data_IF_885952386597
#
_entry.id   IF_885952386597
#
_cell.length_a   1.000
_cell.length_b   1.000
_cell.length_c   1.000
_cell.angle_alpha   90.00
_cell.angle_beta   90.00
_cell.angle_gamma   90.00
#
_symmetry.space_group_name_H-M   'P 1'
#
loop_
_entity.id
_entity.type
_entity.pdbx_description
1 polymer ?
#
# COMPACT_ATOMS: atom_id res chain seq x y z
N UNK A 1 -2.75 -10.22 5.32
CA UNK A 1 -3.64 -9.35 4.68
C UNK A 1 -2.47 -7.94 4.69
N UNK A 2 -1.19 -8.40 4.40
CA UNK A 2 -0.36 -7.29 3.91
C UNK A 2 0.70 -7.11 3.37
N UNK A 3 0.66 -8.52 2.29
CA UNK A 3 1.65 -8.17 1.31
C UNK A 3 0.92 -7.59 0.32
N UNK A 4 2.27 -7.20 -0.24
CA UNK A 4 2.76 -6.02 -0.86
C UNK A 4 1.89 -4.08 -1.05
N UNK A 5 2.30 -4.21 0.63
CA UNK A 5 2.06 -2.67 1.05
C UNK A 5 3.58 -1.81 0.82
N UNK A 6 3.18 -0.97 0.58
CA UNK A 6 4.35 0.53 -0.06
C UNK A 6 4.99 0.27 1.68
N UNK A 7 6.48 0.96 1.23
CA UNK A 7 7.41 1.49 2.52
C UNK A 7 6.56 2.73 2.71
N UNK A 8 6.29 3.73 1.93
CA UNK A 8 5.71 4.93 1.86
C UNK A 8 3.99 5.12 1.00
N UNK A 9 3.12 5.46 1.99
CA UNK A 9 1.97 5.64 0.70
C UNK A 9 1.10 7.29 1.42
N UNK A 10 0.89 8.07 0.11
CA UNK A 10 0.42 9.10 0.80
C UNK A 10 -1.54 8.35 0.92
N UNK A 11 -1.93 8.65 1.92
CA UNK A 11 -3.42 8.97 2.24
C UNK A 11 -3.76 10.34 1.96
N UNK A 12 -4.80 9.95 0.84
CA UNK A 12 -5.95 11.42 0.46
C UNK A 12 -4.77 12.47 -0.25
N UNK A 13 -4.81 12.14 -1.53
CA UNK A 13 -4.38 13.68 -2.45
C UNK A 13 -4.85 14.58 -2.05
N UNK A 14 -4.30 16.28 -2.50
CA UNK A 14 -4.88 17.14 -2.36
C UNK A 14 -6.03 17.69 -3.16
N UNK A 15 -6.93 17.67 -2.40
CA UNK A 15 -7.99 18.10 -3.04
C UNK A 15 -7.97 19.74 -2.81
N UNK A 16 -8.43 20.37 -4.30
CA UNK A 16 -8.11 21.79 -4.27
C UNK A 16 -9.36 22.28 -3.63
N UNK A 17 -8.64 23.25 -2.15
CA UNK A 17 -9.90 24.00 -2.00
C UNK A 17 -10.09 25.17 -2.91
N UNK A 18 -11.56 25.15 -3.45
CA UNK A 18 -11.99 26.19 -4.04
C UNK A 18 -11.94 27.67 -2.92
N UNK A 19 -11.01 28.10 -2.41
CA UNK A 19 -11.15 29.28 -1.18
C UNK A 19 -10.04 30.02 -1.88
N UNK A 20 -9.40 31.31 -2.16
CA UNK A 20 -7.91 31.75 -2.53
C UNK A 20 -7.14 32.06 -1.82
N UNK A 21 -7.79 31.10 -0.78
CA UNK A 21 -6.34 31.30 0.62
C UNK A 21 -6.83 29.55 1.41
N UNK A 22 -5.84 28.60 1.10
CA UNK A 22 -5.06 27.78 1.80
C UNK A 22 -4.13 27.17 1.11
N UNK A 23 -2.94 27.32 1.37
CA UNK A 23 -1.58 27.00 0.90
C UNK A 23 -1.40 25.48 1.74
N UNK A 24 -1.94 24.78 2.82
CA UNK A 24 -2.15 23.33 2.97
C UNK A 24 -3.21 22.58 2.80
N UNK A 25 -2.76 22.00 1.41
CA UNK A 25 -3.16 20.96 1.13
C UNK A 25 -2.11 19.78 1.43
N UNK A 26 -2.03 18.89 2.50
CA UNK A 26 -1.16 18.09 2.69
C UNK A 26 -1.73 17.05 2.90
N UNK A 27 -1.94 15.94 2.14
CA UNK A 27 -2.20 14.60 2.15
C UNK A 27 -1.33 14.20 3.34
N UNK A 28 -1.93 13.19 4.00
CA UNK A 28 -1.21 12.04 5.15
C UNK A 28 -0.08 11.61 4.41
N UNK A 29 1.33 11.42 4.59
CA UNK A 29 2.29 10.57 4.69
C UNK A 29 2.28 9.59 5.28
N UNK A 30 1.82 8.16 4.71
CA UNK A 30 2.18 7.04 6.09
C UNK A 30 3.15 6.31 5.42
N UNK A 31 4.28 6.11 6.00
CA UNK A 31 5.51 5.71 6.34
C UNK A 31 6.22 4.33 7.20
N UNK A 32 6.16 3.55 6.60
CA UNK A 32 6.47 1.82 7.54
C UNK A 32 7.94 1.29 7.59
N UNK A 33 9.02 2.44 8.36
CA UNK A 33 9.93 2.27 8.31
C UNK A 33 10.32 0.61 8.82
N UNK A 34 10.03 -0.03 9.51
CA UNK A 34 9.90 -1.16 10.26
C UNK A 34 9.43 -2.14 9.71
N UNK A 35 9.05 -2.12 7.94
CA UNK A 35 8.37 -3.14 7.14
C UNK A 35 9.23 -3.73 6.76
N UNK A 36 10.33 -3.78 6.72
CA UNK A 36 11.23 -4.80 6.11
C UNK A 36 12.14 -5.52 7.09
N UNK A 37 11.99 -4.95 8.42
CA UNK A 37 12.53 -5.78 9.62
C UNK A 37 11.84 -7.05 10.04
N UNK A 38 12.50 -8.30 10.11
CA UNK A 38 11.64 -9.09 10.59
C UNK A 38 11.41 -8.86 12.36
N UNK A 39 10.51 -9.56 13.02
CA UNK A 39 10.33 -9.33 14.65
C UNK A 39 11.96 -10.10 15.06
N UNK A 40 12.26 -10.82 14.71
CA UNK A 40 14.30 -11.33 15.34
C UNK A 40 15.00 -9.67 14.78
N UNK A 41 15.17 -9.49 14.13
CA UNK A 41 15.53 -8.16 13.68
C UNK A 41 15.09 -7.28 14.93
N UNK A 42 14.27 -6.56 15.05
CA UNK A 42 13.64 -6.12 15.88
C UNK A 42 14.62 -5.92 17.88
N UNK A 43 14.33 -7.49 17.74
CA UNK A 43 14.65 -7.92 19.38
C UNK A 43 15.84 -7.33 19.25
N UNK A 44 16.88 -7.90 18.76
CA UNK A 44 18.33 -7.51 18.36
C UNK A 44 18.68 -6.55 18.79
N UNK A 45 18.14 -5.20 17.82
CA UNK A 45 18.10 -4.47 18.09
C UNK A 45 17.93 -3.36 19.36
N UNK A 46 17.02 -4.13 19.97
CA UNK A 46 16.58 -3.60 21.47
C UNK A 46 17.16 -3.82 22.15
N UNK A 47 17.72 -5.67 22.26
CA UNK A 47 18.90 -5.78 23.07
C UNK A 47 19.89 -5.26 22.93
N UNK A 48 20.60 -5.28 21.86
CA UNK A 48 22.07 -4.45 21.41
C UNK A 48 22.02 -2.83 22.37
N UNK A 49 20.38 -2.46 22.52
CA UNK A 49 20.51 -0.64 22.92
C UNK A 49 20.00 -1.23 24.18
N UNK A 50 20.02 -2.05 24.93
CA UNK A 50 19.35 -1.98 26.07
C UNK A 50 18.03 -1.86 26.96
N UNK A 51 17.13 -2.05 25.30
CA UNK A 51 15.84 -1.32 25.43
C UNK A 51 14.75 -2.12 25.88
N UNK A 52 13.91 -2.12 26.90
CA UNK A 52 13.26 -2.93 27.59
C UNK A 52 12.09 -2.49 26.70
N UNK A 53 10.85 -3.98 26.46
CA UNK A 53 9.76 -3.80 26.12
C UNK A 53 8.98 -4.72 26.43
N UNK A 54 7.42 -4.37 26.33
CA UNK A 54 6.39 -4.99 26.87
C UNK A 54 5.63 -5.75 25.28
N UNK A 55 5.75 -7.48 25.97
CA UNK A 55 4.86 -8.30 25.41
C UNK A 55 3.07 -7.93 25.52
N UNK A 56 2.62 -7.35 24.94
CA UNK A 56 1.01 -7.51 25.00
C UNK A 56 0.46 -8.90 24.96
N UNK A 57 -0.07 -9.22 26.25
CA UNK A 57 -1.02 -10.24 26.41
C UNK A 57 -2.14 -11.02 24.99
N UNK A 58 -2.49 -9.96 24.54
CA UNK A 58 -3.77 -10.05 23.46
C UNK A 58 -2.70 -10.83 22.01
N UNK A 59 -1.91 -10.95 22.15
CA UNK A 59 -0.46 -11.61 21.46
C UNK A 59 -1.06 -12.48 21.24
N UNK A 60 -1.51 -13.68 22.18
CA UNK A 60 -0.80 -14.94 22.41
C UNK A 60 -2.76 -15.59 21.84
N UNK A 61 -3.76 -14.52 22.07
CA UNK A 61 -5.06 -14.94 21.62
C UNK A 61 -5.18 -15.39 20.60
N UNK A 62 -6.15 -16.70 20.09
CA UNK A 62 -6.78 -16.79 18.66
C UNK A 62 -7.73 -16.54 18.46
N UNK A 63 -8.47 -15.37 19.01
CA UNK A 63 -9.85 -15.03 18.73
C UNK A 63 -9.35 -14.40 17.29
N UNK A 64 -8.39 -13.66 17.02
CA UNK A 64 -8.50 -12.99 15.65
C UNK A 64 -7.50 -13.57 14.62
N UNK A 65 -7.92 -13.78 13.49
CA UNK A 65 -7.42 -14.06 12.35
C UNK A 65 -5.97 -14.20 12.09
N UNK A 66 -5.49 -12.81 12.10
CA UNK A 66 -4.44 -12.45 12.12
C UNK A 66 -3.70 -12.92 13.11
N UNK A 67 -3.91 -13.39 14.13
CA UNK A 67 -3.13 -14.21 15.19
C UNK A 67 -2.80 -15.53 14.74
N UNK A 68 -4.02 -16.00 14.23
CA UNK A 68 -4.16 -17.87 14.26
C UNK A 68 -2.96 -17.67 13.16
N UNK A 69 -2.79 -16.84 11.73
CA UNK A 69 -2.15 -16.88 10.57
C UNK A 69 -1.07 -16.75 11.48
N UNK A 70 -0.61 -15.75 12.02
CA UNK A 70 1.04 -15.39 12.91
C UNK A 70 1.24 -16.54 13.34
N UNK A 71 0.53 -17.51 13.94
CA UNK A 71 0.95 -18.84 14.88
C UNK A 71 1.43 -19.80 14.18
N UNK A 72 0.14 -19.99 12.65
CA UNK A 72 0.69 -21.15 11.90
C UNK A 72 1.58 -20.75 11.07
N UNK A 73 2.14 -19.61 10.47
CA UNK A 73 3.44 -19.26 9.78
C UNK A 73 4.74 -19.23 11.02
N UNK A 74 4.15 -19.29 12.30
CA UNK A 74 5.55 -19.51 13.10
C UNK A 74 5.96 -20.91 13.41
N UNK A 75 4.49 -21.68 13.23
CA UNK A 75 4.59 -23.39 13.52
C UNK A 75 5.47 -23.99 12.16
N UNK A 76 5.38 -23.25 10.99
CA UNK A 76 6.64 -23.75 9.67
C UNK A 76 7.71 -23.76 10.00
N UNK A 77 8.19 -24.95 10.26
CA UNK A 77 9.48 -25.22 10.45
C UNK A 77 10.46 -24.89 8.89
N UNK A 78 9.80 -24.69 7.86
CA UNK A 78 10.17 -25.10 6.62
C UNK A 78 10.92 -23.30 5.90
N UNK A 79 12.45 -23.73 6.30
CA UNK A 79 12.82 -22.43 5.69
C UNK A 79 12.68 -21.92 4.61
N UNK A 80 12.90 -23.28 3.59
CA UNK A 80 12.75 -22.91 2.09
C UNK A 80 11.12 -22.09 1.82
N UNK A 81 10.20 -22.38 2.51
CA UNK A 81 9.24 -22.01 1.70
C UNK A 81 8.58 -20.98 2.49
N UNK A 82 9.62 -20.18 3.60
CA UNK A 82 9.48 -18.94 4.28
C UNK A 82 10.35 -18.10 3.82
N UNK A 83 11.20 -18.39 2.84
CA UNK A 83 12.28 -17.72 1.98
C UNK A 83 11.77 -17.36 0.51
N UNK A 84 10.77 -18.21 -0.08
CA UNK A 84 9.87 -18.30 -1.04
C UNK A 84 8.96 -16.87 -0.82
N UNK A 85 8.35 -16.88 0.58
CA UNK A 85 6.92 -15.94 1.37
C UNK A 85 7.42 -14.81 0.76
N UNK A 86 9.07 -14.49 1.45
CA UNK A 86 10.02 -13.29 1.41
C UNK A 86 9.74 -12.89 0.21
N UNK A 87 10.25 -13.85 -0.74
CA UNK A 87 10.18 -13.35 -2.63
C UNK A 87 9.40 -12.70 -3.13
N UNK A 88 8.14 -13.55 -2.87
CA UNK A 88 7.28 -13.40 -3.23
C UNK A 88 6.22 -12.16 -2.78
N UNK A 89 6.33 -11.81 -1.47
CA UNK A 89 5.95 -10.67 -1.01
C UNK A 89 6.42 -9.37 -1.64
N UNK A 90 8.19 -9.63 -1.48
CA UNK A 90 8.67 -8.71 -2.00
C UNK A 90 8.43 -8.38 -3.51
N UNK A 91 8.44 -9.28 -4.50
CA UNK A 91 8.05 -9.21 -5.77
C UNK A 91 6.30 -8.43 -5.76
N UNK A 92 5.46 -8.77 -5.21
CA UNK A 92 4.20 -8.21 -5.49
C UNK A 92 3.99 -6.91 -4.97
N UNK A 93 5.26 -6.23 -4.08
CA UNK A 93 5.67 -4.70 -3.47
C UNK A 93 6.22 -4.37 -4.63
N UNK A 94 6.87 -4.45 -5.19
CA UNK A 94 7.25 -4.32 -6.24
C UNK A 94 6.51 -3.99 -7.84
N UNK A 95 5.99 -4.89 -7.75
CA UNK A 95 4.94 -4.67 -8.50
C UNK A 95 3.26 -3.74 -8.28
N UNK A 96 3.07 -3.83 -7.50
CA UNK A 96 2.29 -2.81 -7.08
C UNK A 96 2.90 -1.60 -7.44
N UNK A 97 3.78 -1.19 -6.55
CA UNK A 97 4.56 0.45 -7.00
C UNK A 97 4.68 0.45 -8.30
N UNK A 98 5.08 -0.35 -9.04
CA UNK A 98 5.15 -0.21 -10.67
C UNK A 98 3.77 0.50 -11.06
N UNK A 99 2.57 -0.60 -10.67
CA UNK A 99 1.28 -0.27 -11.09
C UNK A 99 0.76 1.21 -10.12
N UNK A 100 0.93 1.49 -9.44
CA UNK A 100 0.30 2.95 -8.46
C UNK A 100 1.02 3.79 -9.72
N UNK A 101 2.12 3.76 -9.61
CA UNK A 101 3.23 4.66 -10.76
C UNK A 101 2.76 5.02 -11.91
N UNK A 102 1.82 3.78 -12.82
CA UNK A 102 1.54 3.82 -14.14
C UNK A 102 -0.01 4.73 -13.83
N UNK A 103 -0.85 4.16 -13.02
CA UNK A 103 -1.87 4.85 -12.69
C UNK A 103 -2.14 6.07 -12.60
N UNK A 104 -1.34 6.75 -11.32
CA UNK A 104 -0.95 7.74 -11.33
C UNK A 104 -0.21 8.69 -12.45
N UNK A 105 0.71 7.76 -13.27
CA UNK A 105 0.68 8.78 -14.78
C UNK A 105 -0.33 8.95 -15.65
N UNK A 106 -1.03 8.32 -15.72
CA UNK A 106 -2.23 8.52 -16.43
C UNK A 106 -3.51 9.00 -15.92
N UNK A 107 -3.92 8.85 -14.57
CA UNK A 107 -4.71 9.87 -13.93
C UNK A 107 -4.40 11.42 -14.51
N UNK A 108 -3.12 11.68 -13.90
CA UNK A 108 -2.66 13.25 -14.35
C UNK A 108 -2.24 13.44 -15.66
N UNK A 109 -2.54 12.40 -17.09
CA UNK A 109 -2.26 13.10 -17.89
C UNK A 109 -4.16 12.40 -18.28
N UNK A 110 -5.51 11.88 -18.10
CA UNK A 110 -6.36 11.59 -18.57
C UNK A 110 -7.60 12.78 -17.60
N UNK A 111 -7.09 12.90 -16.75
CA UNK A 111 -8.18 13.18 -15.91
C UNK A 111 -7.94 14.65 -15.06
N UNK A 112 -9.06 15.55 -15.48
CA UNK A 112 -8.84 17.08 -15.15
C UNK A 112 -10.30 17.44 -14.09
N UNK A 113 -9.45 17.34 -12.67
CA UNK A 113 -10.58 17.61 -11.83
C UNK A 113 -11.05 19.20 -11.61
N UNK A 114 -12.42 19.47 -11.61
CA UNK A 114 -13.31 20.47 -11.81
C UNK A 114 -13.28 21.70 -10.45
N UNK A 115 -13.63 22.86 -10.41
CA UNK A 115 -13.97 23.44 -9.32
C UNK A 115 -15.42 23.12 -9.15
N UNK A 116 -16.33 22.67 -9.09
CA UNK A 116 -17.41 22.35 -9.08
C UNK A 116 -17.42 20.74 -8.43
N UNK A 117 -16.70 20.01 -8.17
CA UNK A 117 -16.57 18.99 -7.43
C UNK A 117 -17.14 17.27 -8.72
N UNK A 118 -16.80 17.76 -9.98
CA UNK A 118 -16.72 16.74 -10.62
C UNK A 118 -14.65 16.65 -11.39
N UNK A 119 -15.23 15.54 -12.16
CA UNK A 119 -13.88 14.92 -13.01
C UNK A 119 -14.04 14.95 -14.59
N UNK A 120 -13.68 15.70 -15.46
CA UNK A 120 -13.31 15.12 -16.73
C UNK A 120 -12.47 14.51 -16.89
N UNK A 121 -12.68 13.00 -17.27
CA UNK A 121 -11.81 12.08 -18.53
C UNK A 121 -12.17 12.10 -19.81
N UNK A 122 -10.50 12.35 -20.40
CA UNK A 122 -10.53 12.33 -21.51
C UNK A 122 -10.14 10.99 -22.26
N UNK A 123 -11.24 10.66 -22.44
CA UNK A 123 -10.80 8.79 -23.18
C UNK A 123 -9.79 8.67 -24.48
N UNK A 124 -9.99 9.79 -25.29
CA UNK A 124 -9.07 9.67 -26.35
C UNK A 124 -7.32 9.07 -25.84
N UNK A 125 -6.86 9.93 -24.54
CA UNK A 125 -5.86 9.63 -24.17
C UNK A 125 -5.89 8.20 -23.21
N UNK A 126 -7.14 7.85 -22.83
CA UNK A 126 -6.87 6.61 -22.54
C UNK A 126 -6.87 5.11 -23.48
N UNK A 127 -6.98 5.56 -24.62
CA UNK A 127 -6.91 4.85 -25.86
C UNK A 127 -7.33 3.09 -25.43
N UNK A 128 -9.13 3.33 -25.76
CA UNK A 128 -9.92 2.04 -25.03
C UNK A 128 -9.49 1.12 -25.86
N UNK A 129 -8.83 0.86 -26.98
CA UNK A 129 -9.11 0.13 -28.10
C UNK A 129 -8.32 -1.79 -27.45
N UNK A 130 -9.29 -2.22 -27.20
CA UNK A 130 -9.04 -3.52 -27.33
C UNK A 130 -8.92 -4.64 -25.98
N UNK A 131 -10.25 -3.69 -24.87
CA UNK A 131 -10.71 -5.02 -23.69
C UNK A 131 -12.20 -4.85 -24.08
N UNK A 132 -12.47 -6.22 -23.87
CA UNK A 132 -13.96 -6.25 -24.04
C UNK A 132 -14.54 -6.16 -22.30
N UNK A 133 -13.94 -5.84 -21.32
CA UNK A 133 -14.44 -5.95 -19.67
C UNK A 133 -14.60 -4.18 -19.48
N UNK A 134 -14.06 -3.66 -20.57
CA UNK A 134 -14.45 -2.48 -20.48
C UNK A 134 -14.60 -1.48 -21.89
N UNK A 135 -16.28 -1.37 -21.97
CA UNK A 135 -16.87 -0.34 -22.98
C UNK A 135 -16.65 0.92 -22.88
N UNK A 136 -15.40 1.37 -22.62
CA UNK A 136 -15.35 3.35 -22.75
C UNK A 136 -15.94 3.66 -24.41
N UNK A 137 -16.02 2.77 -25.28
CA UNK A 137 -16.40 2.81 -26.71
C UNK A 137 -17.71 3.69 -26.49
N UNK A 138 -18.65 3.76 -25.88
CA UNK A 138 -19.93 4.00 -25.69
C UNK A 138 -19.65 5.59 -25.32
N UNK A 139 -19.16 6.28 -25.10
CA UNK A 139 -18.73 7.50 -24.41
C UNK A 139 -18.24 8.16 -25.74
N UNK A 140 -17.47 8.13 -26.77
CA UNK A 140 -16.48 8.33 -28.08
C UNK A 140 -17.52 8.96 -29.34
#
# INVERSE_FOLDING_TARGET
GLAGMAFASQLFPDFPHFTEKSLDNQGILMVRPLLEFTKEDLYKICEENNQKWVEDPTNRSSLFSRNRIRMALQALKNSALRSELQTLIGACRRTRLYIDHQCQYLLNQAVSIKPHGYAVINLKTLNPSKRDDITLSKFL
#
